data_IF_673790559937
#
_entry.id   IF_673790559937
#
_cell.length_a   1.000
_cell.length_b   1.000
_cell.length_c   1.000
_cell.angle_alpha   90.00
_cell.angle_beta   90.00
_cell.angle_gamma   90.00
#
_symmetry.space_group_name_H-M   'P 1'
#
loop_
_entity.id
_entity.type
_entity.pdbx_description
1 polymer ?
#
# COMPACT_ATOMS: atom_id res chain seq x y z
N UNK A 1 25.84 23.72 -21.53
CA UNK A 1 25.73 22.51 -20.08
C UNK A 1 25.05 21.38 -19.94
N UNK A 2 23.96 21.67 -20.95
CA UNK A 2 23.14 20.23 -20.93
C UNK A 2 24.07 18.68 -21.55
N UNK A 3 24.50 19.45 -22.53
CA UNK A 3 25.53 17.96 -23.21
C UNK A 3 26.19 17.49 -22.56
N UNK A 4 27.25 18.61 -21.64
CA UNK A 4 27.80 18.00 -20.95
C UNK A 4 27.63 16.90 -19.87
N UNK A 5 26.44 17.09 -19.22
CA UNK A 5 25.78 16.52 -17.93
C UNK A 5 25.15 15.12 -18.38
N UNK A 6 24.48 15.00 -19.78
CA UNK A 6 23.73 13.88 -20.45
C UNK A 6 25.39 12.82 -21.03
N UNK A 7 26.70 13.46 -21.16
CA UNK A 7 27.62 12.96 -21.41
C UNK A 7 28.20 12.22 -20.14
N UNK A 8 28.05 12.96 -19.15
CA UNK A 8 28.65 12.46 -17.73
C UNK A 8 27.71 11.21 -17.60
N UNK A 9 26.24 11.32 -17.49
CA UNK A 9 25.39 10.26 -17.27
C UNK A 9 25.15 8.99 -17.94
N UNK A 10 26.05 8.93 -19.61
CA UNK A 10 26.11 8.35 -20.64
C UNK A 10 27.88 7.63 -19.79
N UNK A 11 28.60 8.24 -19.13
CA UNK A 11 30.17 7.67 -19.02
C UNK A 11 29.41 6.90 -17.97
N UNK A 12 28.63 7.16 -17.00
CA UNK A 12 27.75 6.52 -15.43
C UNK A 12 27.77 4.86 -15.98
N UNK A 13 26.87 5.22 -16.73
CA UNK A 13 26.11 4.02 -17.45
C UNK A 13 26.34 2.80 -17.60
N UNK A 14 27.28 3.72 -18.97
CA UNK A 14 28.52 2.41 -19.31
C UNK A 14 29.80 2.20 -18.16
N UNK A 15 30.22 2.55 -17.19
CA UNK A 15 30.65 2.29 -16.33
C UNK A 15 30.51 1.02 -15.57
N UNK A 16 28.87 1.19 -15.21
CA UNK A 16 28.25 -0.03 -14.38
C UNK A 16 27.85 -0.85 -15.40
N UNK A 17 27.42 -1.19 -17.14
CA UNK A 17 27.25 -1.95 -17.54
C UNK A 17 28.46 -2.74 -18.07
N UNK A 18 29.60 -2.31 -17.86
CA UNK A 18 31.18 -2.64 -18.20
C UNK A 18 31.80 -3.17 -16.61
N UNK A 19 31.11 -2.85 -15.44
CA UNK A 19 31.30 -3.61 -14.31
C UNK A 19 30.78 -5.37 -14.05
N UNK A 20 31.92 -6.04 -13.96
CA UNK A 20 32.15 -7.25 -12.97
C UNK A 20 31.81 -7.69 -12.03
N UNK A 21 30.69 -8.19 -11.41
CA UNK A 21 30.08 -7.97 -10.26
C UNK A 21 30.55 -9.93 -10.15
N UNK A 22 31.44 -9.87 -8.77
CA UNK A 22 32.25 -11.30 -8.40
C UNK A 22 31.38 -11.65 -7.55
N UNK A 23 30.00 -12.37 -7.14
CA UNK A 23 29.77 -12.90 -6.10
C UNK A 23 29.21 -14.54 -6.13
N UNK A 24 30.13 -15.16 -4.72
CA UNK A 24 30.68 -16.45 -4.27
C UNK A 24 31.11 -17.02 -5.64
N UNK A 25 32.41 -16.35 -6.27
CA UNK A 25 33.13 -16.51 -7.27
C UNK A 25 32.73 -16.86 -8.47
N UNK A 26 31.46 -16.54 -8.72
CA UNK A 26 30.68 -16.36 -9.83
C UNK A 26 30.79 -14.85 -10.74
N UNK A 27 30.91 -14.94 -12.09
CA UNK A 27 30.48 -13.61 -12.63
C UNK A 27 29.46 -13.52 -13.05
N UNK A 28 28.61 -11.89 -12.68
CA UNK A 28 27.42 -11.31 -12.60
C UNK A 28 27.46 -10.36 -13.63
N UNK A 29 26.75 -9.54 -14.19
CA UNK A 29 26.35 -8.85 -15.62
C UNK A 29 25.59 -8.09 -14.88
N UNK A 30 25.66 -6.82 -13.98
CA UNK A 30 24.93 -5.46 -13.15
C UNK A 30 24.88 -5.00 -15.00
N UNK A 31 23.76 -3.93 -15.04
CA UNK A 31 23.69 -3.28 -15.73
C UNK A 31 23.00 -2.11 -15.27
N UNK A 32 22.68 -0.64 -15.82
CA UNK A 32 22.12 0.50 -15.47
C UNK A 32 21.28 0.73 -16.61
N UNK A 33 19.87 1.27 -16.28
CA UNK A 33 19.65 2.46 -17.71
C UNK A 33 19.10 3.61 -16.51
N UNK A 34 18.94 4.51 -17.03
CA UNK A 34 18.92 6.13 -16.72
C UNK A 34 18.01 7.21 -17.30
N UNK A 35 17.08 7.59 -16.81
CA UNK A 35 15.85 8.57 -17.27
C UNK A 35 16.55 10.37 -16.86
N UNK A 36 16.81 11.06 -17.72
CA UNK A 36 17.02 12.37 -17.14
C UNK A 36 15.73 13.48 -17.94
N UNK A 37 15.45 14.72 -16.87
CA UNK A 37 14.67 15.11 -17.30
C UNK A 37 14.97 16.79 -17.16
N UNK A 38 14.67 17.62 -17.78
CA UNK A 38 15.25 19.16 -17.65
C UNK A 38 14.53 19.57 -16.48
N UNK A 39 14.99 20.31 -15.42
CA UNK A 39 13.93 21.14 -14.81
C UNK A 39 14.27 22.53 -15.45
N UNK A 40 13.07 22.82 -15.65
CA UNK A 40 12.65 24.42 -16.44
C UNK A 40 11.75 24.71 -15.60
N UNK A 41 11.48 26.09 -16.41
CA UNK A 41 9.94 27.15 -15.96
C UNK A 41 8.73 26.90 -16.32
N UNK A 42 8.42 25.01 -16.77
CA UNK A 42 7.29 24.07 -16.83
C UNK A 42 7.12 23.11 -16.21
N UNK A 43 8.26 22.58 -15.46
CA UNK A 43 7.77 22.01 -14.44
C UNK A 43 8.31 21.88 -12.82
N UNK A 44 7.44 22.76 -12.54
CA UNK A 44 7.88 23.41 -11.20
C UNK A 44 8.04 22.74 -9.95
N UNK A 45 6.94 21.59 -9.93
CA UNK A 45 6.39 20.31 -8.81
C UNK A 45 8.01 19.51 -9.42
N UNK A 46 8.06 19.01 -7.77
CA UNK A 46 8.70 17.92 -7.75
C UNK A 46 8.34 16.56 -7.99
N UNK A 47 7.05 16.07 -8.28
CA UNK A 47 6.45 15.43 -8.33
C UNK A 47 6.31 14.99 -9.70
N UNK A 48 6.42 16.35 -10.44
CA UNK A 48 6.07 15.99 -12.20
C UNK A 48 7.76 15.94 -12.73
N UNK A 49 8.68 16.41 -12.19
CA UNK A 49 10.15 16.56 -12.64
C UNK A 49 10.34 14.78 -12.40
N UNK A 50 9.96 14.29 -11.51
CA UNK A 50 10.11 12.71 -11.03
C UNK A 50 9.70 11.64 -12.03
N UNK A 51 8.39 12.26 -12.16
CA UNK A 51 7.08 11.46 -13.31
C UNK A 51 8.19 11.88 -14.10
N UNK A 52 8.53 12.77 -14.92
CA UNK A 52 9.56 13.01 -16.45
C UNK A 52 10.50 12.01 -16.78
N UNK A 53 11.64 12.41 -15.20
CA UNK A 53 12.60 11.59 -15.26
C UNK A 53 12.25 9.49 -15.05
N UNK A 54 11.34 9.49 -14.13
CA UNK A 54 11.09 8.10 -14.46
C UNK A 54 10.35 7.32 -15.77
N UNK A 55 9.83 8.67 -16.84
CA UNK A 55 9.17 7.77 -18.01
C UNK A 55 10.59 7.74 -18.67
N UNK A 56 11.58 8.81 -18.84
CA UNK A 56 12.59 8.28 -19.48
C UNK A 56 13.46 7.56 -19.22
N UNK A 57 13.61 6.98 -18.06
CA UNK A 57 13.93 5.80 -17.60
C UNK A 57 13.30 4.50 -18.02
N UNK A 58 12.20 4.73 -18.19
CA UNK A 58 11.34 3.18 -18.58
C UNK A 58 11.13 3.35 -20.27
N UNK A 59 11.74 4.33 -21.13
CA UNK A 59 11.88 4.30 -22.62
C UNK A 59 13.19 3.86 -22.17
N UNK A 60 14.86 4.14 -21.61
CA UNK A 60 15.73 3.37 -21.67
C UNK A 60 15.81 2.03 -21.57
N UNK A 61 14.51 1.24 -20.70
CA UNK A 61 14.64 -0.08 -20.17
C UNK A 61 14.07 -0.85 -22.01
N UNK A 62 13.05 0.14 -21.57
CA UNK A 62 12.32 -0.54 -23.41
C UNK A 62 13.02 -0.59 -24.92
N UNK A 63 13.90 0.72 -24.81
CA UNK A 63 14.43 0.72 -25.97
C UNK A 63 15.79 -0.32 -26.26
N UNK A 64 16.04 -1.04 -25.13
CA UNK A 64 16.94 -1.82 -25.15
C UNK A 64 18.02 -1.84 -23.96
N UNK A 65 17.63 -1.35 -23.05
CA UNK A 65 18.22 -1.41 -21.83
C UNK A 65 20.20 -0.94 -22.05
N UNK A 66 20.60 -0.50 -21.07
CA UNK A 66 21.81 -0.22 -20.57
C UNK A 66 22.07 1.21 -21.20
N UNK A 67 21.27 2.38 -21.28
CA UNK A 67 21.45 3.75 -22.32
C UNK A 67 20.42 4.49 -20.97
N UNK A 68 20.89 6.07 -21.30
CA UNK A 68 20.32 7.32 -20.64
C UNK A 68 19.65 7.82 -22.18
N UNK A 69 18.18 7.51 -21.42
CA UNK A 69 17.39 8.68 -22.30
C UNK A 69 16.93 10.02 -21.72
N UNK A 70 16.96 11.00 -22.25
CA UNK A 70 16.48 12.30 -21.70
C UNK A 70 14.76 12.62 -22.51
N UNK A 71 14.00 12.85 -21.00
CA UNK A 71 12.90 13.01 -21.66
C UNK A 71 12.49 13.71 -22.65
N UNK A 72 12.01 13.08 -23.46
CA UNK A 72 11.36 14.54 -24.63
C UNK A 72 9.24 13.82 -24.34
N UNK A 73 8.24 15.35 -24.00
CA UNK A 73 7.05 15.16 -24.13
C UNK A 73 5.70 14.16 -24.93
N UNK A 74 6.84 14.09 -26.23
CA UNK A 74 6.35 12.65 -27.05
C UNK A 74 6.86 11.25 -26.03
N UNK A 75 7.61 11.12 -25.37
CA UNK A 75 7.69 9.58 -24.47
C UNK A 75 6.66 9.89 -23.67
N UNK A 76 6.04 11.26 -22.99
CA UNK A 76 4.79 11.37 -22.32
C UNK A 76 3.78 10.49 -22.52
N UNK A 77 3.92 11.09 -23.90
CA UNK A 77 2.41 10.69 -25.11
C UNK A 77 2.69 9.35 -25.14
N UNK A 78 3.76 8.66 -25.78
CA UNK A 78 3.44 7.13 -26.30
C UNK A 78 4.20 6.35 -24.85
N UNK A 79 4.58 7.23 -23.83
CA UNK A 79 3.83 6.30 -22.69
C UNK A 79 2.76 5.95 -21.92
N UNK A 80 1.96 7.32 -22.29
CA UNK A 80 0.82 7.45 -21.17
C UNK A 80 0.14 6.31 -22.62
N UNK A 81 -0.30 6.83 -23.98
CA UNK A 81 -0.98 5.67 -24.83
C UNK A 81 -0.19 4.57 -24.77
N UNK A 82 0.71 3.93 -24.02
CA UNK A 82 1.14 2.41 -23.75
C UNK A 82 0.60 1.73 -22.40
N UNK A 83 0.74 2.86 -21.86
CA UNK A 83 1.00 2.53 -20.26
C UNK A 83 -0.59 2.80 -19.91
N UNK A 84 -1.25 3.49 -20.26
CA UNK A 84 -3.21 3.13 -19.71
C UNK A 84 -3.58 2.33 -20.64
N UNK A 85 -3.86 1.73 -19.68
CA UNK A 85 -4.62 0.49 -19.64
C UNK A 85 -5.88 0.72 -19.67
N UNK A 86 -6.62 0.34 -21.43
CA UNK A 86 -7.94 0.52 -21.65
C UNK A 86 -9.17 1.17 -20.33
N UNK A 87 -10.18 1.71 -20.60
CA UNK A 87 -10.98 1.00 -19.47
C UNK A 87 -11.98 0.21 -19.65
N UNK A 88 -11.83 -0.99 -20.82
CA UNK A 88 -12.22 -1.87 -20.70
C UNK A 88 -11.34 -2.83 -20.78
N UNK A 89 -10.26 -2.91 -20.06
CA UNK A 89 -9.00 -3.74 -19.78
C UNK A 89 -9.01 -3.89 -18.36
N UNK A 90 -9.27 -2.48 -17.43
CA UNK A 90 -8.93 -2.13 -16.61
C UNK A 90 -10.88 -2.55 -15.63
N UNK A 91 -12.01 -2.78 -16.31
CA UNK A 91 -12.85 -3.89 -16.12
C UNK A 91 -12.92 -5.19 -16.16
N UNK A 92 -11.92 -5.47 -17.08
CA UNK A 92 -11.73 -7.21 -17.65
C UNK A 92 -11.17 -7.53 -16.18
N UNK A 93 -9.98 -6.63 -16.10
CA UNK A 93 -8.86 -7.14 -14.74
C UNK A 93 -10.11 -7.19 -13.36
N UNK A 94 -11.10 -6.14 -13.12
CA UNK A 94 -11.69 -6.14 -12.01
C UNK A 94 -12.51 -7.42 -11.75
N UNK A 95 -12.96 -7.83 -13.66
CA UNK A 95 -14.14 -8.99 -13.60
C UNK A 95 -13.89 -10.38 -13.03
N UNK A 96 -12.59 -10.58 -14.21
CA UNK A 96 -12.44 -11.77 -14.80
C UNK A 96 -10.95 -12.14 -14.50
N UNK A 97 -10.18 -11.37 -14.02
CA UNK A 97 -8.58 -12.14 -13.60
C UNK A 97 -8.67 -11.87 -12.23
N UNK A 98 -7.30 -12.58 -11.40
CA UNK A 98 -6.97 -13.62 -10.45
C UNK A 98 -6.92 -12.24 -9.50
N UNK A 99 -7.79 -12.37 -8.34
CA UNK A 99 -7.37 -11.65 -7.07
C UNK A 99 -7.10 -12.25 -6.27
N UNK A 100 -5.70 -11.78 -5.31
CA UNK A 100 -5.06 -12.47 -3.99
C UNK A 100 -5.35 -11.49 -3.23
N UNK A 101 -5.69 -11.60 -2.22
CA UNK A 101 -5.85 -11.51 -0.83
C UNK A 101 -4.62 -11.83 -0.19
N UNK A 102 -3.71 -11.04 0.55
CA UNK A 102 -2.58 -11.56 0.84
C UNK A 102 -2.83 -10.93 2.68
N UNK A 103 -2.61 -11.79 3.30
CA UNK A 103 -2.47 -11.31 5.04
C UNK A 103 -1.53 -11.27 5.20
N UNK A 104 -1.23 -10.09 6.34
CA UNK A 104 -0.10 -9.45 6.99
C UNK A 104 -0.18 -9.70 8.08
N UNK A 105 0.86 -10.34 8.96
CA UNK A 105 0.58 -10.82 10.48
C UNK A 105 0.56 -9.25 11.20
N UNK A 106 0.11 -8.77 11.89
CA UNK A 106 0.05 -7.49 12.76
C UNK A 106 0.16 -7.93 14.38
N UNK A 107 1.33 -7.35 14.39
CA UNK A 107 1.75 -8.04 16.30
C UNK A 107 2.08 -6.52 17.05
N UNK A 108 2.08 -7.06 18.26
CA UNK A 108 3.07 -5.48 18.90
C UNK A 108 4.46 -5.90 19.09
N UNK A 109 5.46 -5.23 18.60
CA UNK A 109 6.96 -4.95 18.68
C UNK A 109 7.35 -5.42 20.07
N UNK A 110 6.51 -5.71 20.72
CA UNK A 110 7.45 -6.17 22.08
C UNK A 110 6.74 -7.58 22.20
N UNK A 111 5.99 -8.16 21.73
CA UNK A 111 5.61 -9.84 21.67
C UNK A 111 4.93 -9.94 20.13
N UNK A 112 5.94 -10.25 18.99
CA UNK A 112 5.86 -10.19 17.89
C UNK A 112 4.93 -11.61 17.68
N UNK A 113 5.00 -12.49 18.84
CA UNK A 113 4.05 -14.03 17.98
C UNK A 113 2.51 -13.76 18.40
N UNK A 114 2.37 -12.74 19.04
CA UNK A 114 0.69 -12.61 19.44
C UNK A 114 0.03 -12.16 18.52
N UNK A 115 -0.11 -12.51 17.10
CA UNK A 115 -0.95 -12.12 15.82
C UNK A 115 -2.41 -12.45 16.15
N UNK A 116 -2.91 -11.62 16.50
CA UNK A 116 -4.55 -11.11 16.11
C UNK A 116 -5.45 -10.20 15.13
N UNK A 117 -4.63 -9.69 14.35
CA UNK A 117 -4.73 -9.12 13.83
C UNK A 117 -4.53 -9.06 12.22
N UNK A 118 -4.20 -9.23 10.87
CA UNK A 118 -4.26 -9.27 9.83
C UNK A 118 -4.60 -8.35 8.94
N UNK A 119 -3.30 -7.29 8.12
CA UNK A 119 -4.00 -6.82 7.37
C UNK A 119 -3.67 -7.29 6.07
N UNK A 120 -5.20 -6.96 5.41
CA UNK A 120 -4.99 -7.55 3.78
C UNK A 120 -4.87 -6.34 2.73
N UNK A 121 -3.48 -6.91 1.84
CA UNK A 121 -3.08 -6.07 0.60
C UNK A 121 -3.80 -7.56 -0.39
N UNK A 122 -4.09 -6.30 -1.33
CA UNK A 122 -4.47 -7.12 -2.68
C UNK A 122 -3.67 -6.87 -4.21
N UNK A 123 -3.24 -7.91 -4.79
CA UNK A 123 -2.32 -8.42 -5.66
C UNK A 123 -3.61 -8.45 -6.92
N UNK A 124 -3.42 -8.14 -8.35
CA UNK A 124 -4.26 -8.14 -9.26
C UNK A 124 -3.33 -8.72 -10.44
N UNK A 125 -3.86 -9.84 -11.21
CA UNK A 125 -3.02 -10.36 -12.56
C UNK A 125 -3.49 -9.14 -13.26
N UNK A 126 -2.27 -8.68 -14.17
CA UNK A 126 -2.53 -8.49 -15.64
C UNK A 126 -3.22 -9.56 -16.88
N UNK A 127 -3.76 -8.82 -17.83
CA UNK A 127 -3.95 -9.78 -19.08
C UNK A 127 -3.20 -10.76 -19.48
N UNK A 128 -1.81 -10.39 -19.37
CA UNK A 128 -0.30 -10.67 -19.53
C UNK A 128 0.52 -11.34 -18.64
N UNK A 129 -0.71 -11.73 -17.56
CA UNK A 129 -0.02 -12.59 -16.61
C UNK A 129 0.95 -11.64 -15.06
N UNK A 130 1.13 -10.76 -15.55
CA UNK A 130 2.24 -10.11 -14.84
C UNK A 130 0.96 -9.73 -13.22
N UNK A 131 1.72 -9.29 -12.03
CA UNK A 131 1.30 -9.09 -10.86
C UNK A 131 1.48 -7.73 -10.55
N UNK A 132 0.05 -7.23 -10.21
CA UNK A 132 0.30 -5.34 -9.60
C UNK A 132 0.10 -5.69 -8.52
N UNK A 133 0.27 -4.59 -7.62
CA UNK A 133 -0.18 -3.82 -6.54
C UNK A 133 -1.47 -3.10 -6.42
N UNK A 134 -2.57 -2.84 -5.36
CA UNK A 134 -3.39 -2.69 -5.03
C UNK A 134 -3.22 -1.07 -5.19
N UNK A 135 -2.76 -0.15 -4.66
CA UNK A 135 -2.16 0.92 -4.82
C UNK A 135 -1.59 1.64 -6.39
N UNK A 136 -1.17 0.92 -7.04
CA UNK A 136 -0.55 1.00 -8.57
C UNK A 136 -1.76 0.82 -9.34
N UNK A 137 -2.36 -0.19 -9.05
CA UNK A 137 -3.49 -0.40 -9.80
C UNK A 137 -4.56 1.02 -9.40
N UNK A 138 -5.11 0.96 -8.56
CA UNK A 138 -5.80 1.96 -8.17
C UNK A 138 -5.40 3.88 -8.51
N UNK A 139 -4.28 3.98 -8.94
CA UNK A 139 -3.82 5.33 -9.56
C UNK A 139 -3.74 5.13 -10.70
N UNK A 140 -3.96 3.96 -11.71
CA UNK A 140 -4.16 3.56 -13.00
C UNK A 140 -5.56 4.30 -13.28
N UNK A 141 -6.34 4.13 -12.61
CA UNK A 141 -8.25 4.14 -12.85
C UNK A 141 -8.31 5.40 -13.51
N UNK A 142 -9.25 5.11 -14.88
CA UNK A 142 -9.98 5.78 -15.50
C UNK A 142 -11.12 6.87 -14.86
N UNK A 143 -11.47 5.61 -14.40
CA UNK A 143 -12.78 6.02 -13.69
C UNK A 143 -12.70 5.62 -12.16
N UNK A 144 -13.85 7.08 -11.40
CA UNK A 144 -14.23 6.56 -9.89
C UNK A 144 -15.07 4.99 -9.72
N UNK A 145 -15.75 4.83 -10.90
CA UNK A 145 -17.05 2.93 -10.86
C UNK A 145 -15.55 1.96 -10.83
N UNK A 146 -14.60 2.56 -11.14
CA UNK A 146 -13.81 1.13 -10.94
C UNK A 146 -13.53 0.94 -9.89
N UNK A 147 -13.20 1.88 -8.98
CA UNK A 147 -12.82 1.92 -7.40
C UNK A 147 -13.68 1.20 -6.68
N UNK A 148 -15.30 1.80 -7.07
CA UNK A 148 -16.28 1.09 -6.48
C UNK A 148 -16.33 -0.52 -6.80
N UNK A 149 -16.31 -1.05 -8.01
CA UNK A 149 -16.31 -2.46 -8.42
C UNK A 149 -15.26 -3.43 -8.12
N UNK A 150 -14.19 -2.41 -7.86
CA UNK A 150 -13.06 -3.76 -6.86
C UNK A 150 -13.33 -3.69 -5.72
N UNK A 151 -13.90 -2.74 -4.39
CA UNK A 151 -14.04 -3.07 -3.30
C UNK A 151 -14.87 -4.03 -3.24
N UNK A 152 -16.39 -3.81 -4.22
CA UNK A 152 -17.39 -4.52 -3.99
C UNK A 152 -16.97 -6.17 -4.64
N UNK A 153 -15.66 -6.51 -5.20
CA UNK A 153 -15.75 -7.49 -5.68
C UNK A 153 -14.88 -7.96 -4.34
N UNK A 154 -14.14 -7.67 -3.63
CA UNK A 154 -13.25 -7.75 -2.85
C UNK A 154 -14.15 -8.38 -1.22
N UNK A 155 -14.97 -7.21 -1.14
CA UNK A 155 -16.00 -7.61 0.24
C UNK A 155 -16.68 -9.13 -0.54
N UNK A 156 -17.31 -8.99 -1.58
CA UNK A 156 -17.87 -10.15 -1.86
C UNK A 156 -16.88 -11.40 -1.88
N UNK A 157 -15.86 -11.55 -2.62
CA UNK A 157 -14.90 -12.75 -2.32
C UNK A 157 -14.58 -12.99 -1.18
N UNK A 158 -14.32 -12.13 -0.33
CA UNK A 158 -14.31 -12.27 1.44
C UNK A 158 -14.91 -12.97 1.90
N UNK A 159 -16.08 -12.93 1.89
CA UNK A 159 -17.71 -12.77 2.63
C UNK A 159 -17.76 -14.90 1.83
N UNK A 160 -17.54 -14.55 0.66
CA UNK A 160 -18.15 -15.89 0.39
C UNK A 160 -16.99 -16.95 0.46
N UNK A 161 -15.53 -16.56 0.47
CA UNK A 161 -14.64 -17.40 0.77
C UNK A 161 -14.00 -17.70 1.94
N UNK A 162 -14.00 -16.48 2.95
CA UNK A 162 -12.91 -16.51 4.33
C UNK A 162 -13.88 -16.29 5.35
N UNK A 163 -15.01 -15.51 5.07
CA UNK A 163 -15.50 -14.81 6.06
C UNK A 163 -16.05 -16.07 7.19
N UNK A 164 -16.20 -17.62 6.97
CA UNK A 164 -16.67 -18.12 7.93
C UNK A 164 -15.62 -18.97 8.62
N UNK A 165 -13.96 -19.22 7.95
CA UNK A 165 -12.72 -19.72 8.48
C UNK A 165 -12.45 -18.35 9.52
N UNK A 166 -12.40 -17.32 9.31
CA UNK A 166 -12.01 -16.36 10.15
C UNK A 166 -13.10 -16.43 11.01
N UNK A 167 -14.22 -16.18 11.33
CA UNK A 167 -15.02 -16.51 12.24
C UNK A 167 -14.45 -17.49 13.25
N UNK A 168 -14.57 -18.76 12.95
CA UNK A 168 -14.20 -19.77 13.47
C UNK A 168 -12.90 -19.93 14.17
N UNK A 169 -12.23 -19.36 13.59
CA UNK A 169 -10.56 -18.86 13.93
C UNK A 169 -10.28 -17.49 14.84
N UNK A 170 -11.46 -16.77 15.00
CA UNK A 170 -11.63 -16.04 15.94
C UNK A 170 -10.77 -14.45 15.98
N UNK A 171 -9.78 -14.41 14.35
CA UNK A 171 -8.75 -13.61 14.04
C UNK A 171 -9.30 -12.67 13.42
N UNK A 172 -8.90 -11.09 13.51
CA UNK A 172 -9.25 -9.88 13.21
C UNK A 172 -8.51 -9.93 11.50
N UNK A 173 -9.76 -9.20 10.70
CA UNK A 173 -9.06 -9.05 9.42
C UNK A 173 -9.57 -7.77 9.30
N UNK A 174 -8.43 -6.80 8.51
CA UNK A 174 -8.26 -5.42 8.06
C UNK A 174 -8.45 -5.59 6.88
N UNK A 175 -9.65 -4.95 5.82
CA UNK A 175 -9.68 -4.98 4.23
C UNK A 175 -9.66 -3.15 3.90
N UNK A 176 -9.14 -3.32 3.03
CA UNK A 176 -9.27 -2.09 2.29
C UNK A 176 -10.78 -1.96 1.95
N UNK A 177 -10.85 -0.32 1.88
CA UNK A 177 -12.32 0.25 1.40
C UNK A 177 -11.91 1.84 1.35
N UNK A 178 -12.02 2.02 0.02
CA UNK A 178 -11.45 3.39 -1.08
C UNK A 178 -12.42 4.16 -0.58
N UNK A 179 -12.67 5.67 -0.88
CA UNK A 179 -13.14 6.64 -0.89
C UNK A 179 -14.36 6.65 -1.76
N UNK A 180 -14.21 5.66 -2.81
CA UNK A 180 -15.35 5.68 -3.52
C UNK A 180 -16.43 4.75 -3.25
N UNK A 181 -15.70 4.20 -2.54
CA UNK A 181 -16.36 2.72 -2.08
C UNK A 181 -17.17 3.14 -0.42
N UNK A 182 -16.65 4.10 0.43
CA UNK A 182 -17.18 4.69 1.35
C UNK A 182 -18.47 5.27 1.00
N UNK A 183 -17.91 6.42 0.24
CA UNK A 183 -18.82 7.39 -0.67
C UNK A 183 -20.15 7.00 -1.10
N UNK A 184 -20.60 5.83 -1.62
CA UNK A 184 -21.06 4.48 -2.03
C UNK A 184 -22.21 3.87 -0.85
N UNK A 185 -23.30 4.48 -0.47
CA UNK A 185 -24.45 4.21 0.42
C UNK A 185 -25.26 2.90 0.07
N UNK A 186 -25.03 2.53 -1.49
CA UNK A 186 -25.23 1.30 -1.77
C UNK A 186 -24.23 0.30 -1.34
N UNK A 187 -23.00 0.48 -1.49
CA UNK A 187 -21.80 -0.79 -1.23
C UNK A 187 -21.84 -1.16 0.47
N UNK A 188 -22.18 0.44 1.29
CA UNK A 188 -22.33 0.01 2.77
C UNK A 188 -23.37 -0.67 3.15
N UNK A 189 -24.93 -0.42 2.28
CA UNK A 189 -25.54 -1.22 2.40
C UNK A 189 -25.13 -2.90 2.37
N UNK A 190 -24.93 -2.86 1.36
CA UNK A 190 -25.05 -4.03 0.55
C UNK A 190 -23.51 -4.71 1.47
N UNK A 191 -22.24 -4.28 2.16
CA UNK A 191 -21.13 -4.40 3.13
C UNK A 191 -22.17 -4.67 4.54
N UNK A 192 -22.86 -4.68 5.13
CA UNK A 192 -23.71 -4.47 6.18
C UNK A 192 -24.94 -5.74 5.84
N UNK A 193 -25.38 -5.72 5.11
CA UNK A 193 -26.41 -6.61 4.54
C UNK A 193 -25.21 -8.63 4.19
N UNK A 194 -24.20 -8.01 4.03
CA UNK A 194 -23.44 -9.39 3.65
C UNK A 194 -22.59 -9.42 5.30
N UNK A 195 -22.61 -8.98 6.25
CA UNK A 195 -22.21 -9.44 7.29
C UNK A 195 -23.42 -9.33 8.35
N UNK A 196 -24.00 -9.06 8.09
CA UNK A 196 -25.70 -9.57 8.95
C UNK A 196 -25.93 -11.08 8.59
N UNK A 197 -25.55 -11.30 7.02
CA UNK A 197 -26.39 -12.68 6.58
C UNK A 197 -24.82 -14.02 6.76
N UNK A 198 -23.68 -13.23 7.43
CA UNK A 198 -22.24 -13.93 7.59
C UNK A 198 -22.14 -14.35 8.95
N UNK A 199 -21.41 -15.62 9.72
CA UNK A 199 -21.13 -16.06 10.60
C UNK A 199 -19.80 -15.24 11.11
N UNK A 200 -19.49 -14.56 10.92
CA UNK A 200 -18.34 -13.17 10.94
C UNK A 200 -19.25 -11.99 12.02
N UNK A 201 -18.66 -12.52 13.12
CA UNK A 201 -18.87 -11.28 14.46
C UNK A 201 -18.19 -10.13 13.54
N UNK A 202 -18.81 -8.79 13.90
CA UNK A 202 -18.75 -7.72 12.93
C UNK A 202 -17.43 -6.90 14.11
N UNK A 203 -17.34 -7.19 15.08
CA UNK A 203 -15.73 -6.99 15.56
C UNK A 203 -14.03 -7.39 15.24
N UNK A 204 -14.53 -8.44 14.40
CA UNK A 204 -13.28 -9.26 13.83
C UNK A 204 -13.00 -8.52 12.28
N UNK A 205 -14.17 -7.76 11.71
CA UNK A 205 -14.25 -7.08 10.46
C UNK A 205 -13.76 -5.56 10.69
N UNK A 206 -11.93 -5.07 10.29
CA UNK A 206 -11.94 -4.20 10.43
C UNK A 206 -11.74 -3.26 8.67
N UNK A 207 -11.86 -1.59 8.44
CA UNK A 207 -11.81 -1.57 7.75
C UNK A 207 -10.84 -0.64 7.58
N UNK A 208 -9.56 -0.71 7.15
CA UNK A 208 -8.96 0.19 6.10
C UNK A 208 -9.50 1.17 5.01
N UNK A 209 -9.45 2.44 5.70
CA UNK A 209 -10.43 3.54 5.29
C UNK A 209 -8.93 4.46 4.95
N UNK A 210 -8.72 5.82 3.79
CA UNK A 210 -7.96 6.45 3.46
C UNK A 210 -8.45 7.90 4.56
N UNK A 211 -7.36 8.37 5.31
CA UNK A 211 -7.90 9.14 6.42
C UNK A 211 -8.53 10.57 5.95
N UNK A 212 -8.26 10.76 5.11
CA UNK A 212 -8.71 12.07 3.85
C UNK A 212 -10.33 12.25 4.13
N UNK A 213 -10.87 10.96 3.83
CA UNK A 213 -12.30 10.59 3.83
C UNK A 213 -13.37 10.39 4.59
N UNK A 214 -12.65 10.55 6.30
CA UNK A 214 -13.17 10.38 7.70
C UNK A 214 -14.22 11.59 7.63
N UNK A 215 -13.86 12.86 7.09
CA UNK A 215 -15.12 14.22 7.39
C UNK A 215 -16.13 14.01 6.58
N UNK A 216 -16.13 13.97 5.35
CA UNK A 216 -16.78 13.98 4.25
C UNK A 216 -17.62 13.00 4.33
N UNK A 217 -17.41 11.43 4.71
CA UNK A 217 -18.32 10.45 5.09
C UNK A 217 -18.18 10.19 6.32
N UNK A 218 -18.24 10.91 7.37
CA UNK A 218 -18.37 10.67 8.73
C UNK A 218 -19.76 10.05 8.96
N UNK A 219 -20.38 10.02 8.07
CA UNK A 219 -22.46 9.22 8.67
C UNK A 219 -21.78 7.39 8.05
N UNK A 220 -21.32 7.55 6.89
CA UNK A 220 -20.98 5.98 6.67
C UNK A 220 -19.85 5.21 7.47
N UNK A 221 -19.24 6.42 8.06
CA UNK A 221 -17.93 5.82 8.47
C UNK A 221 -18.72 4.87 10.23
N UNK A 222 -19.83 6.33 10.65
CA UNK A 222 -20.81 6.01 12.10
C UNK A 222 -21.41 4.83 11.71
N UNK A 223 -22.20 4.32 10.78
CA UNK A 223 -23.02 3.23 10.35
C UNK A 223 -22.07 1.64 10.30
N UNK A 224 -21.15 2.12 9.80
CA UNK A 224 -20.28 0.63 9.66
C UNK A 224 -19.66 0.41 11.78
N UNK A 225 -19.49 1.84 12.31
CA UNK A 225 -19.08 1.31 13.46
C UNK A 225 -20.22 1.02 14.14
N UNK A 226 -21.55 1.29 14.16
CA UNK A 226 -22.96 0.96 14.58
C UNK A 226 -23.12 -0.47 14.44
N UNK A 227 -22.47 -1.21 13.04
CA UNK A 227 -23.04 -2.39 12.85
C UNK A 227 -21.79 -3.35 13.95
N UNK A 228 -20.80 -2.62 14.78
CA UNK A 228 -19.61 -3.29 15.18
C UNK A 228 -18.22 -3.58 14.15
N UNK A 229 -18.42 -3.05 13.72
CA UNK A 229 -17.06 -3.14 12.55
C UNK A 229 -15.69 -1.47 13.19
N UNK A 230 -14.73 -2.51 12.97
CA UNK A 230 -13.49 -1.34 13.82
C UNK A 230 -12.92 -0.69 12.87
N UNK A 231 -12.51 0.31 12.84
CA UNK A 231 -11.80 1.26 11.65
C UNK A 231 -10.62 1.51 11.67
N UNK A 232 -9.70 1.22 10.41
CA UNK A 232 -8.60 1.71 10.46
C UNK A 232 -8.16 2.84 9.41
N UNK A 233 -7.60 4.01 10.04
CA UNK A 233 -7.33 5.32 9.02
C UNK A 233 -6.06 4.72 8.61
N UNK A 234 -5.81 4.89 7.23
CA UNK A 234 -4.52 4.69 6.56
C UNK A 234 -4.12 6.23 5.98
N UNK A 235 -3.08 6.01 5.48
CA UNK A 235 -2.22 7.43 4.80
C UNK A 235 -1.97 8.33 5.95
N UNK A 236 -1.74 7.82 7.25
CA UNK A 236 -1.47 9.25 8.02
C UNK A 236 0.07 9.32 8.17
N UNK A 237 0.77 10.13 8.44
CA UNK A 237 2.31 10.34 7.82
C UNK A 237 2.44 12.03 8.31
N UNK A 238 3.30 12.89 6.99
CA UNK A 238 3.91 13.95 7.27
C UNK A 238 2.75 14.56 7.52
N UNK A 239 1.66 14.57 6.71
CA UNK A 239 0.18 15.88 7.09
C UNK A 239 -0.26 15.65 8.44
N UNK A 240 0.04 16.28 9.47
CA UNK A 240 -0.20 16.62 10.29
C UNK A 240 -2.33 16.95 11.00
N UNK A 241 -2.31 17.77 9.35
CA UNK A 241 -3.50 18.46 9.38
C UNK A 241 -4.67 17.55 9.81
N UNK A 242 -4.46 16.32 10.06
CA UNK A 242 -5.75 14.88 9.89
C UNK A 242 -6.26 15.38 11.47
N UNK A 243 -5.11 15.52 12.49
CA UNK A 243 -4.98 15.28 14.35
C UNK A 243 -6.14 16.91 14.66
N UNK A 244 -6.46 17.50 13.65
CA UNK A 244 -7.67 18.71 13.87
C UNK A 244 -8.59 18.36 13.82
N UNK A 245 -8.87 17.39 12.81
CA UNK A 245 -10.02 17.01 12.65
C UNK A 245 -10.70 15.44 12.98
N UNK A 246 -9.72 15.03 13.43
CA UNK A 246 -10.07 13.05 14.22
C UNK A 246 -10.46 13.48 15.82
N UNK A 247 -11.67 13.27 16.22
CA UNK A 247 -11.88 13.54 17.13
C UNK A 247 -12.10 11.57 18.02
N UNK A 248 -12.00 11.52 19.10
CA UNK A 248 -12.47 10.50 20.08
C UNK A 248 -13.58 9.36 19.39
N UNK A 249 -12.93 8.64 19.59
CA UNK A 249 -13.78 6.87 18.82
C UNK A 249 -14.35 7.21 17.20
N UNK A 250 -13.89 8.12 16.18
CA UNK A 250 -14.05 7.89 15.14
C UNK A 250 -13.41 7.05 14.33
N UNK A 251 -11.81 6.21 15.18
CA UNK A 251 -11.10 5.26 14.61
C UNK A 251 -10.63 4.14 15.63
N UNK A 252 -10.20 2.92 15.85
CA UNK A 252 -9.93 2.04 16.53
C UNK A 252 -8.21 2.03 16.40
N UNK A 253 -7.67 2.28 14.98
CA UNK A 253 -6.27 2.04 14.75
C UNK A 253 -6.54 3.57 13.66
N UNK A 254 -4.58 4.02 13.74
CA UNK A 254 -3.69 4.68 12.81
C UNK A 254 -2.88 4.05 12.48
N UNK A 255 -3.28 3.57 10.82
CA UNK A 255 -1.96 3.08 9.97
C UNK A 255 -1.34 4.21 9.37
N UNK A 256 -0.13 4.10 9.92
CA UNK A 256 1.05 4.73 9.63
C UNK A 256 1.62 4.53 7.81
N UNK A 257 2.04 5.76 7.56
CA UNK A 257 2.88 5.79 6.19
C UNK A 257 3.89 4.76 5.85
N UNK A 258 4.07 4.17 5.02
CA UNK A 258 4.91 2.88 5.42
C UNK A 258 6.46 3.37 4.51
N UNK A 259 6.35 4.85 3.66
CA UNK A 259 7.72 5.58 3.85
C UNK A 259 8.37 6.45 5.08
N UNK A 260 7.14 6.75 5.45
CA UNK A 260 7.68 7.48 7.39
C UNK A 260 8.40 6.02 8.00
N UNK A 261 7.91 4.66 7.91
CA UNK A 261 8.20 4.03 8.61
C UNK A 261 9.67 3.92 8.56
N UNK A 262 9.62 3.31 6.94
CA UNK A 262 11.02 2.69 6.71
C UNK A 262 12.52 3.89 6.82
N UNK A 263 11.78 4.85 7.28
CA UNK A 263 13.07 5.78 7.87
C UNK A 263 13.41 6.33 8.60
N UNK A 264 12.67 5.90 10.12
CA UNK A 264 12.43 6.05 11.63
C UNK A 264 14.03 6.24 11.22
N UNK A 265 14.73 5.29 11.73
CA UNK A 265 16.44 4.93 12.22
C UNK A 265 17.16 5.79 11.75
N UNK A 266 17.19 6.32 10.43
CA UNK A 266 18.03 7.19 9.77
C UNK A 266 17.83 8.66 9.59
N UNK A 267 16.59 9.14 9.99
CA UNK A 267 15.98 10.19 9.84
C UNK A 267 15.47 11.28 11.12
N UNK A 268 15.79 11.69 11.58
CA UNK A 268 15.56 12.48 13.00
C UNK A 268 13.98 13.26 13.16
N UNK A 269 14.14 13.81 11.70
CA UNK A 269 12.53 14.35 11.29
C UNK A 269 11.51 13.57 11.53
N UNK A 270 11.73 12.24 10.73
CA UNK A 270 10.53 11.06 10.64
C UNK A 270 10.36 10.34 11.78
N UNK A 271 11.48 10.44 12.99
CA UNK A 271 11.53 9.83 14.13
C UNK A 271 10.71 10.71 14.99
N UNK A 272 10.65 12.36 15.15
CA UNK A 272 9.84 13.36 15.40
C UNK A 272 8.58 12.90 15.11
N UNK A 273 7.97 13.06 13.91
CA UNK A 273 6.99 13.03 13.40
C UNK A 273 6.04 11.71 13.94
N UNK A 274 6.77 10.49 13.79
CA UNK A 274 5.90 9.60 14.39
C UNK A 274 6.05 9.42 15.92
N UNK A 275 7.02 9.87 16.07
CA UNK A 275 6.59 10.40 17.81
C UNK A 275 5.26 11.52 18.39
N UNK A 276 5.31 11.99 17.68
CA UNK A 276 4.45 13.08 17.60
C UNK A 276 3.08 12.44 17.57
N UNK A 277 2.86 11.77 16.17
CA UNK A 277 1.87 11.20 15.80
C UNK A 277 1.42 10.11 16.39
N UNK A 278 2.44 9.44 17.69
CA UNK A 278 1.85 8.39 18.43
C UNK A 278 1.30 8.97 19.64
N UNK A 279 1.90 10.55 20.37
CA UNK A 279 1.56 11.10 21.37
C UNK A 279 -0.02 11.86 21.29
N UNK A 280 -0.37 12.07 19.85
CA UNK A 280 -1.75 12.18 19.38
C UNK A 280 -2.99 11.27 19.61
N UNK A 281 -2.24 9.81 19.04
CA UNK A 281 -3.18 8.81 19.26
C UNK A 281 -3.48 8.59 20.52
N UNK A 282 -2.39 8.51 21.26
CA UNK A 282 -2.40 8.31 22.54
C UNK A 282 -3.53 9.26 23.57
N UNK A 283 -3.65 9.99 23.04
CA UNK A 283 -4.95 11.35 23.97
C UNK A 283 -6.08 10.86 23.20
N UNK A 284 -6.34 10.42 22.08
CA UNK A 284 -7.55 10.19 21.72
C UNK A 284 -7.86 8.91 21.66
N UNK A 285 -6.74 8.36 22.28
CA UNK A 285 -7.35 6.30 23.04
C UNK A 285 -7.24 5.72 21.50
N UNK A 286 -6.30 5.89 20.36
CA UNK A 286 -6.55 5.19 19.53
C UNK A 286 -5.24 4.81 19.47
N UNK A 287 -5.26 3.22 19.06
CA UNK A 287 -4.23 2.53 18.84
C UNK A 287 -3.22 3.23 17.26
N UNK A 288 -1.60 2.65 17.37
CA UNK A 288 -1.24 3.08 16.11
C UNK A 288 -0.56 1.77 15.48
N UNK A 289 -0.41 1.36 14.19
CA UNK A 289 0.36 0.56 13.37
C UNK A 289 0.50 0.74 12.67
N UNK A 290 2.38 0.44 12.79
CA UNK A 290 3.23 1.00 11.47
C UNK A 290 4.08 -0.59 10.55
N UNK A 291 4.61 0.35 9.54
CA UNK A 291 5.06 -0.54 8.51
C UNK A 291 4.86 -0.16 6.86
N UNK A 292 5.09 -1.40 6.08
CA UNK A 292 5.65 -2.77 6.67
C UNK A 292 7.24 -2.70 7.17
N UNK A 293 7.31 -3.69 8.40
CA UNK A 293 8.90 -3.03 9.07
C UNK A 293 9.70 -4.63 8.37
N UNK A 294 10.83 -4.46 7.95
CA UNK A 294 11.84 -5.75 7.19
C UNK A 294 13.12 -5.53 8.12
N UNK A 295 13.55 -4.37 8.65
CA UNK A 295 14.91 -4.61 9.50
C UNK A 295 14.24 -4.95 11.04
N UNK A 296 15.04 -5.61 12.04
CA UNK A 296 14.30 -6.04 12.98
C UNK A 296 15.12 -4.31 13.86
N UNK A 297 16.22 -3.45 13.55
CA UNK A 297 16.74 -2.36 14.27
C UNK A 297 15.32 -0.98 13.98
N UNK A 298 14.54 -0.98 13.24
CA UNK A 298 13.26 -0.30 12.83
C UNK A 298 12.60 -0.79 13.84
N UNK A 299 11.92 -2.41 14.12
CA UNK A 299 11.07 -2.50 15.02
C UNK A 299 11.65 -1.89 16.72
N UNK A 300 12.79 -2.11 16.91
CA UNK A 300 13.54 -1.46 18.19
C UNK A 300 13.18 -0.44 18.43
N UNK A 301 13.28 0.84 17.17
CA UNK A 301 12.94 2.33 17.12
C UNK A 301 11.46 1.98 17.53
N UNK A 302 10.62 1.91 16.67
CA UNK A 302 9.22 2.30 16.89
C UNK A 302 8.49 1.32 18.32
N UNK A 303 9.67 0.50 18.59
CA UNK A 303 8.99 -0.30 19.77
C UNK A 303 9.64 1.11 21.06
N UNK A 304 10.51 1.42 20.80
CA UNK A 304 11.09 3.26 21.78
C UNK A 304 10.16 3.35 21.60
N UNK A 305 9.92 4.09 20.30
CA UNK A 305 8.76 5.25 20.09
C UNK A 305 7.46 5.40 20.92
N UNK A 306 7.28 3.79 21.18
CA UNK A 306 6.29 3.55 21.76
C UNK A 306 4.84 3.32 20.77
N UNK A 307 4.98 2.85 19.58
CA UNK A 307 4.25 2.47 18.87
C UNK A 307 3.55 0.94 19.28
N UNK A 308 2.16 0.95 19.51
CA UNK A 308 1.32 -0.16 20.09
C UNK A 308 1.39 -1.64 19.11
N UNK A 309 1.47 -1.22 17.75
CA UNK A 309 1.47 -2.33 16.60
C UNK A 309 2.14 -2.09 15.40
N UNK A 310 3.08 -3.06 15.22
CA UNK A 310 3.63 -3.39 13.45
C UNK A 310 3.34 -4.61 12.55
N UNK A 311 3.39 -4.38 11.67
CA UNK A 311 3.37 -5.46 10.63
C UNK A 311 4.51 -5.52 9.24
N UNK A 312 4.84 -6.40 9.06
CA UNK A 312 6.28 -6.58 8.18
C UNK A 312 6.58 -7.90 8.22
N UNK A 313 7.60 -8.38 7.80
CA UNK A 313 8.65 -9.73 7.48
C UNK A 313 9.64 -9.77 8.94
N UNK A 314 9.70 -8.60 9.60
CA UNK A 314 10.25 -9.02 10.68
C UNK A 314 9.49 -9.75 11.47
N UNK A 315 7.84 -10.02 11.44
CA UNK A 315 6.86 -10.58 12.46
C UNK A 315 6.70 -11.83 11.83
N UNK A 316 6.73 -12.08 10.68
CA UNK A 316 6.25 -13.31 9.68
C UNK A 316 5.67 -12.83 8.34
N UNK A 317 6.13 -13.61 7.04
CA UNK A 317 6.12 -13.60 5.57
C UNK A 317 4.66 -13.08 5.34
N UNK A 318 4.31 -11.89 4.60
CA UNK A 318 3.01 -12.12 4.18
C UNK A 318 2.67 -13.37 3.46
N UNK A 319 1.28 -14.01 3.63
CA UNK A 319 1.13 -15.53 2.82
C UNK A 319 -0.78 -15.25 2.74
N UNK A 320 -1.12 -16.12 1.31
CA UNK A 320 -2.55 -16.13 0.83
C UNK A 320 -3.46 -16.16 2.32
N UNK A 321 -4.84 -15.14 2.14
CA UNK A 321 -5.41 -15.51 3.21
C UNK A 321 -6.04 -17.03 3.03
N UNK A 322 -6.23 -17.47 2.05
CA UNK A 322 -6.83 -19.25 2.01
C UNK A 322 -5.92 -20.08 2.72
N UNK A 323 -4.97 -19.55 2.72
CA UNK A 323 -3.61 -20.67 3.38
C UNK A 323 -3.89 -20.17 4.80
N UNK A 324 -3.49 -18.82 4.88
CA UNK A 324 -3.93 -18.18 6.91
C UNK A 324 -5.22 -19.11 7.33
N UNK A 325 -6.40 -19.45 6.63
CA UNK A 325 -7.72 -19.50 7.08
C UNK A 325 -8.07 -20.83 6.99
N UNK A 326 -7.26 -21.73 6.06
CA UNK A 326 -7.03 -23.07 6.05
C UNK A 326 -6.29 -23.81 6.69
N UNK A 327 -5.26 -23.01 6.83
CA UNK A 327 -4.10 -23.69 8.42
C UNK A 327 -4.58 -24.27 9.34
N UNK A 328 -4.21 -25.20 9.79
CA UNK A 328 -4.19 -25.73 11.41
C UNK A 328 -3.52 -25.11 12.29
N UNK A 329 -3.64 -24.56 13.08
CA UNK A 329 -3.27 -23.63 14.04
C UNK A 329 -3.25 -24.91 15.13
N UNK A 330 -2.13 -25.80 15.15
CA UNK A 330 -1.00 -26.35 16.10
C UNK A 330 0.17 -26.24 15.48
N UNK A 331 0.98 -25.02 15.88
CA UNK A 331 2.64 -24.89 15.41
C UNK A 331 2.88 -24.44 16.92
N UNK A 332 2.59 -24.93 18.38
CA UNK A 332 3.83 -24.75 19.16
C UNK A 332 5.12 -24.91 18.49
N UNK A 333 5.88 -24.13 18.54
CA UNK A 333 7.18 -24.47 18.90
C UNK A 333 7.57 -23.18 19.65
#
# INVERSE_FOLDING_TARGET
>A
MLKARVLSLHALSSAVNDYHFIWEGRVHRVGASAGITLIDDNNHQAAEVMSQADIACYASKNGGRGRVTVYEPQQAAAHSERAAMSLDEQWRMIKENQLMMLAHGVASPRIPEARNLWLISLKLWSCEGEIIDEQTFRRSFSDPALSHALDRRVFHEFFQQAAKAVASKGISIALPLSVAGLSSATLVNDLLEQLDNSPLPPRLLHLIIPAEAILDHAESVQKLRLAGCRIVLSQVGRDLQIFNSLKANMADYLLLDGELCANVQGNLMDEMLITIIQGHAQRLGVKTIAGPVVLPLVMDTLSGIGVDLIYGDVIADAQPLDLLVNSSYFAIN
#
